data_IF_226691049752
#
_entry.id   IF_226691049752
#
_cell.length_a   1.000
_cell.length_b   1.000
_cell.length_c   1.000
_cell.angle_alpha   90.00
_cell.angle_beta   90.00
_cell.angle_gamma   90.00
#
_symmetry.space_group_name_H-M   'P 1'
#
loop_
_entity.id
_entity.type
_entity.pdbx_description
1 polymer ?
#
# COMPACT_ATOMS: atom_id res chain seq x y z
N UNK A 1 23.91 -4.82 -1.55
CA UNK A 1 24.38 -5.30 -0.24
C UNK A 1 23.91 -6.44 0.30
N UNK A 2 24.67 -6.86 1.53
CA UNK A 2 24.32 -7.86 2.14
C UNK A 2 24.02 -7.96 2.98
N UNK A 3 23.10 -8.72 3.67
CA UNK A 3 22.76 -8.68 5.19
C UNK A 3 22.71 -9.45 6.10
N UNK A 4 22.79 -10.22 7.02
CA UNK A 4 22.81 -11.17 7.89
C UNK A 4 21.67 -11.12 8.68
N UNK A 5 21.20 -12.97 8.02
CA UNK A 5 20.23 -13.17 8.57
C UNK A 5 19.82 -14.17 9.61
N UNK A 6 19.64 -13.41 10.97
CA UNK A 6 20.04 -14.09 12.37
C UNK A 6 18.36 -14.64 12.94
N UNK A 7 18.52 -15.41 13.84
CA UNK A 7 17.86 -15.85 14.53
C UNK A 7 17.14 -14.80 15.55
N UNK A 8 16.20 -14.18 16.03
CA UNK A 8 15.17 -13.21 16.93
C UNK A 8 13.80 -13.83 17.49
N UNK A 9 14.01 -15.09 18.52
CA UNK A 9 13.21 -15.53 19.44
C UNK A 9 12.52 -17.14 18.21
N UNK A 10 11.24 -16.37 17.60
CA UNK A 10 10.81 -17.98 16.75
C UNK A 10 10.97 -17.45 15.51
N UNK A 11 11.26 -16.60 15.20
CA UNK A 11 11.63 -15.73 14.12
C UNK A 11 12.82 -15.32 13.29
N UNK A 12 13.22 -14.79 11.99
CA UNK A 12 14.49 -14.40 11.35
C UNK A 12 14.26 -12.97 11.43
N UNK A 13 15.34 -12.24 11.22
CA UNK A 13 15.45 -11.08 11.70
C UNK A 13 16.63 -10.88 10.44
N UNK A 14 16.87 -9.56 9.99
CA UNK A 14 17.95 -9.38 8.80
C UNK A 14 18.32 -8.13 9.54
N UNK A 15 19.80 -8.29 9.74
CA UNK A 15 20.28 -7.59 10.49
C UNK A 15 21.06 -6.14 9.68
N UNK A 16 20.23 -5.38 10.24
CA UNK A 16 21.24 -3.92 9.19
C UNK A 16 21.90 -3.21 10.37
N UNK A 17 23.43 -2.42 9.56
CA UNK A 17 23.77 -1.86 10.24
C UNK A 17 23.11 -0.14 10.70
N UNK A 18 23.21 0.78 11.32
CA UNK A 18 22.42 1.98 11.34
C UNK A 18 22.64 2.91 10.42
N UNK A 19 23.90 2.77 9.27
CA UNK A 19 24.25 3.48 8.26
C UNK A 19 23.34 2.73 7.47
N UNK A 20 23.38 1.39 6.94
CA UNK A 20 22.43 1.13 6.09
C UNK A 20 20.87 1.04 6.08
N UNK A 21 20.77 1.08 7.50
CA UNK A 21 18.97 1.60 7.73
C UNK A 21 19.19 3.35 7.31
N UNK A 22 19.98 4.02 7.44
CA UNK A 22 19.68 5.30 6.87
C UNK A 22 20.14 5.47 5.68
N UNK A 23 20.98 4.77 4.60
CA UNK A 23 21.25 4.93 3.58
C UNK A 23 19.61 4.32 2.84
N UNK A 24 18.88 3.53 3.41
CA UNK A 24 18.25 2.90 3.69
C UNK A 24 16.89 3.41 3.08
N UNK A 25 16.82 5.01 4.16
CA UNK A 25 16.02 5.28 4.59
C UNK A 25 15.02 4.88 5.58
N UNK A 26 15.12 3.58 6.27
CA UNK A 26 14.20 2.85 6.99
C UNK A 26 14.72 3.59 8.36
N UNK A 27 13.38 3.74 9.08
CA UNK A 27 13.27 3.80 10.82
C UNK A 27 13.10 2.54 11.50
N UNK A 28 13.29 2.85 12.66
CA UNK A 28 12.53 1.72 13.48
C UNK A 28 11.36 1.71 13.96
N UNK A 29 10.79 0.76 13.66
CA UNK A 29 9.03 0.87 13.67
C UNK A 29 8.39 0.62 12.69
N UNK A 30 9.37 1.08 11.67
CA UNK A 30 8.29 1.21 9.72
C UNK A 30 8.12 -0.15 9.39
N UNK A 31 6.75 -0.47 8.81
CA UNK A 31 7.04 -2.00 8.32
C UNK A 31 7.29 -1.27 6.11
N UNK A 32 8.29 -2.27 6.01
CA UNK A 32 9.38 -2.28 4.85
C UNK A 32 8.33 -3.66 3.86
N UNK A 33 8.45 -3.78 2.52
CA UNK A 33 8.07 -4.74 1.28
C UNK A 33 9.25 -5.21 1.75
N UNK A 34 9.31 -6.47 1.20
CA UNK A 34 10.46 -7.64 1.28
C UNK A 34 10.62 -8.08 -0.31
N UNK A 35 10.99 -7.72 -1.41
CA UNK A 35 11.13 -8.39 -2.80
C UNK A 35 12.35 -9.48 -3.43
N UNK A 36 12.21 -11.03 -3.26
CA UNK A 36 13.00 -11.53 -3.72
C UNK A 36 13.26 -11.19 -5.52
N UNK A 37 14.98 -10.76 -5.55
CA UNK A 37 15.41 -10.71 -6.57
C UNK A 37 15.47 -12.22 -7.35
N UNK A 38 15.58 -13.05 -6.67
CA UNK A 38 15.67 -14.52 -7.62
C UNK A 38 14.24 -14.85 -8.16
N UNK A 39 14.19 -15.47 -9.40
CA UNK A 39 13.24 -16.44 -10.13
C UNK A 39 12.79 -17.28 -9.07
N UNK A 40 12.05 -17.50 -8.72
CA UNK A 40 11.33 -18.73 -7.58
C UNK A 40 11.14 -19.84 -8.53
N UNK A 41 12.25 -20.93 -8.19
CA UNK A 41 12.04 -22.40 -9.10
C UNK A 41 11.01 -23.25 -8.48
N UNK A 42 10.84 -22.65 -7.22
CA UNK A 42 9.44 -23.26 -6.83
C UNK A 42 8.36 -22.06 -7.70
N UNK A 43 7.43 -22.81 -8.00
CA UNK A 43 5.64 -22.24 -7.93
C UNK A 43 5.64 -21.21 -7.06
N UNK A 44 5.57 -20.18 -7.61
CA UNK A 44 4.76 -18.38 -6.72
C UNK A 44 3.89 -19.00 -5.27
N UNK A 45 4.69 -19.67 -4.33
CA UNK A 45 3.68 -19.47 -3.05
C UNK A 45 3.10 -18.37 -3.67
N UNK A 46 1.41 -18.56 -4.10
CA UNK A 46 0.74 -17.36 -4.20
C UNK A 46 0.85 -16.46 -2.14
N UNK A 47 1.75 -15.48 -2.05
CA UNK A 47 1.96 -14.98 -1.01
C UNK A 47 0.63 -14.71 -0.16
N UNK A 48 0.29 -15.34 0.38
CA UNK A 48 -0.80 -15.69 1.44
C UNK A 48 -1.14 -14.39 2.53
N UNK A 49 0.00 -13.55 2.66
CA UNK A 49 -0.04 -12.81 3.65
C UNK A 49 -0.15 -11.36 2.91
N UNK A 50 -0.93 -10.51 3.84
CA UNK A 50 -1.40 -9.26 3.12
C UNK A 50 -0.18 -8.41 2.24
N UNK A 51 -0.68 -7.96 0.88
CA UNK A 51 0.05 -7.02 0.72
C UNK A 51 -0.32 -5.54 0.81
N UNK A 52 0.85 -4.60 0.99
CA UNK A 52 0.86 -3.25 0.63
C UNK A 52 1.26 -2.32 0.10
N UNK A 53 0.46 -1.51 -0.58
CA UNK A 53 1.35 -0.20 -1.22
C UNK A 53 1.39 0.95 -0.26
N UNK A 54 2.40 1.67 -0.47
CA UNK A 54 2.75 2.97 0.35
C UNK A 54 2.27 2.91 1.45
N UNK A 55 2.06 1.46 2.66
CA UNK A 55 1.92 1.06 3.95
C UNK A 55 0.38 1.05 4.18
N UNK A 56 -0.77 1.19 3.39
CA UNK A 56 -1.43 0.98 2.97
C UNK A 56 -1.76 -1.12 2.68
N UNK A 57 -2.51 -0.88 3.41
CA UNK A 57 -2.99 -2.93 2.75
C UNK A 57 -3.78 -2.59 1.76
N UNK A 58 -3.31 -3.73 0.32
CA UNK A 58 -3.84 -3.60 -0.56
C UNK A 58 -5.26 -5.13 -0.63
N UNK A 59 -7.05 -4.21 -0.54
CA UNK A 59 -7.82 -5.15 -0.10
C UNK A 59 -7.97 -5.55 -1.37
N UNK A 60 -8.25 -6.69 -1.61
CA UNK A 60 -9.13 -7.23 -2.90
C UNK A 60 -10.16 -7.30 -2.77
N UNK A 61 -10.88 -7.31 -3.63
CA UNK A 61 -12.66 -6.91 -4.34
C UNK A 61 -13.25 -7.71 -3.64
N UNK A 62 -13.33 -9.24 -3.24
CA UNK A 62 -13.90 -10.03 -2.53
C UNK A 62 -14.06 -9.69 -1.10
N UNK A 63 -12.73 -9.05 -0.24
CA UNK A 63 -12.86 -8.49 0.92
C UNK A 63 -13.43 -7.08 1.18
N UNK A 64 -13.41 -5.75 0.32
CA UNK A 64 -14.39 -5.17 -0.06
C UNK A 64 -15.80 -5.33 0.01
N UNK A 65 -15.98 -6.41 -0.82
CA UNK A 65 -17.63 -6.98 -0.89
C UNK A 65 -18.03 -7.54 0.52
N UNK A 66 -17.21 -8.28 0.67
CA UNK A 66 -17.32 -8.63 2.19
C UNK A 66 -18.02 -7.41 3.63
N UNK A 67 -16.68 -6.60 2.94
CA UNK A 67 -17.12 -5.47 4.11
C UNK A 67 -18.32 -4.52 3.78
N UNK A 68 -18.87 -4.04 2.96
CA UNK A 68 -19.99 -3.53 2.34
C UNK A 68 -21.37 -3.99 2.49
N UNK A 69 -21.22 -5.95 2.45
CA UNK A 69 -21.98 -6.56 2.77
C UNK A 69 -22.42 -6.45 4.66
N UNK A 70 -21.29 -6.32 5.80
CA UNK A 70 -20.95 -6.50 6.82
C UNK A 70 -21.39 -5.03 7.26
N UNK A 71 -21.20 -4.02 6.56
CA UNK A 71 -21.80 -2.62 6.74
C UNK A 71 -23.24 -2.65 6.52
N UNK A 72 -23.89 -2.96 5.75
CA UNK A 72 -25.51 -2.85 5.40
C UNK A 72 -25.50 -1.64 4.55
N UNK A 73 -26.55 -1.85 3.89
CA UNK A 73 -27.49 -0.64 3.45
C UNK A 73 -27.28 0.85 3.44
N UNK A 74 -27.08 0.79 5.03
CA UNK A 74 -27.19 2.21 5.95
C UNK A 74 -26.00 2.56 5.62
N UNK A 75 -24.96 2.11 5.41
CA UNK A 75 -23.55 2.78 5.35
C UNK A 75 -23.34 3.23 4.03
N UNK A 76 -24.43 3.00 3.09
CA UNK A 76 -24.27 3.39 1.27
C UNK A 76 -23.93 4.87 1.26
N UNK A 77 -23.09 5.59 0.79
CA UNK A 77 -22.33 7.09 0.51
C UNK A 77 -24.30 7.53 0.03
N UNK A 78 -24.00 8.42 0.11
CA UNK A 78 -25.53 9.58 -0.93
C UNK A 78 -24.89 9.55 -1.95
N UNK A 79 -25.23 9.21 -3.33
CA UNK A 79 -24.63 9.99 -4.58
C UNK A 79 -24.51 11.13 -4.54
N UNK A 80 -23.60 12.00 -4.84
CA UNK A 80 -23.63 13.32 -4.93
C UNK A 80 -23.56 13.80 -6.26
N UNK A 81 -24.43 14.47 -6.23
CA UNK A 81 -24.90 15.33 -8.03
C UNK A 81 -23.40 16.43 -8.29
N UNK A 82 -22.51 16.28 -8.89
CA UNK A 82 -21.38 16.64 -9.26
C UNK A 82 -21.78 17.61 -10.54
N UNK A 83 -22.98 17.85 -10.50
CA UNK A 83 -23.27 19.15 -11.34
C UNK A 83 -23.55 18.22 -12.64
N UNK A 84 -23.96 19.29 -13.96
CA UNK A 84 -24.46 19.43 -14.80
C UNK A 84 -22.45 18.80 -15.56
N UNK A 85 -22.86 17.85 -16.95
CA UNK A 85 -21.75 17.90 -17.42
C UNK A 85 -20.90 18.87 -18.09
N UNK A 86 -19.65 19.28 -17.41
CA UNK A 86 -19.06 20.89 -18.07
C UNK A 86 -18.18 20.44 -19.16
N UNK A 87 -17.65 19.27 -19.38
CA UNK A 87 -16.26 19.12 -19.86
C UNK A 87 -14.90 19.22 -19.11
N UNK A 88 -13.81 19.27 -19.59
CA UNK A 88 -12.63 18.67 -18.78
C UNK A 88 -12.17 20.62 -18.91
N UNK A 89 -12.21 21.76 -19.08
CA UNK A 89 -11.93 23.09 -19.14
C UNK A 89 -12.65 23.94 -18.69
N UNK A 90 -12.89 23.80 -17.44
CA UNK A 90 -12.82 24.77 -16.19
C UNK A 90 -11.68 25.09 -15.65
N UNK A 91 -11.28 26.58 -16.83
CA UNK A 91 -10.41 27.25 -16.60
C UNK A 91 -11.03 29.06 -16.21
N UNK A 92 -11.22 29.03 -14.78
CA UNK A 92 -11.54 30.59 -14.46
C UNK A 92 -10.92 31.48 -14.72
N UNK A 93 -11.22 31.98 -16.06
CA UNK A 93 -10.10 33.87 -16.39
C UNK A 93 -10.30 34.16 -16.13
N UNK A 94 -11.59 34.72 -14.86
CA UNK A 94 -11.80 35.71 -14.90
C UNK A 94 -11.26 36.31 -13.78
N UNK A 95 -10.56 35.40 -12.81
CA UNK A 95 -9.50 35.29 -11.44
C UNK A 95 -8.36 35.49 -12.11
N UNK A 96 -7.82 35.91 -13.50
CA UNK A 96 -6.43 35.52 -13.70
C UNK A 96 -5.90 36.79 -13.63
N UNK A 97 -5.04 37.41 -12.53
CA UNK A 97 -4.10 38.81 -12.16
C UNK A 97 -3.02 39.27 -13.33
N UNK A 98 -3.01 38.97 -14.26
CA UNK A 98 -2.04 38.95 -15.27
C UNK A 98 -2.46 40.04 -16.46
#
# INVERSE_FOLDING_TARGET
MEAKVIRWGNDLAVRLSSMEAEELGIREGETVEIVSKGRPEVEPKQWTGRRYVDGLPVYTMAEMIAEARRLGPEAEPESVDWGPDRGSEIIDDANDPY
#
